data_IF_595545171476
#
_entry.id   IF_595545171476
#
_cell.length_a   1.000
_cell.length_b   1.000
_cell.length_c   1.000
_cell.angle_alpha   90.00
_cell.angle_beta   90.00
_cell.angle_gamma   90.00
#
_symmetry.space_group_name_H-M   'P 1'
#
loop_
_entity.id
_entity.type
_entity.pdbx_description
1 polymer ?
#
# COMPACT_ATOMS: atom_id res chain seq x y z
N UNK A 1 -7.34 -7.12 -76.71
CA UNK A 1 -6.75 -6.24 -76.20
C UNK A 1 -8.07 -6.01 -74.68
N UNK A 2 -7.80 -6.66 -73.65
CA UNK A 2 -8.38 -6.96 -72.57
C UNK A 2 -7.91 -7.21 -71.25
N UNK A 3 -7.69 -6.23 -70.60
CA UNK A 3 -7.14 -5.60 -69.28
C UNK A 3 -8.37 -6.22 -68.28
N UNK A 4 -8.34 -6.99 -67.40
CA UNK A 4 -9.51 -7.41 -66.68
C UNK A 4 -8.46 -7.30 -65.14
N UNK A 5 -8.67 -6.09 -64.41
CA UNK A 5 -8.11 -5.86 -63.34
C UNK A 5 -9.00 -6.54 -62.01
N UNK A 6 -8.58 -7.12 -60.96
CA UNK A 6 -9.63 -8.19 -60.03
C UNK A 6 -8.53 -7.50 -59.22
N UNK A 7 -9.06 -6.81 -57.95
CA UNK A 7 -7.99 -5.82 -57.01
C UNK A 7 -9.24 -5.30 -55.84
N UNK A 8 -10.77 -5.06 -55.74
CA UNK A 8 -11.60 -4.68 -55.58
C UNK A 8 -11.99 -5.02 -53.75
N UNK A 9 -12.11 -6.39 -53.91
CA UNK A 9 -12.66 -7.42 -52.18
C UNK A 9 -11.40 -7.47 -51.36
N UNK A 10 -10.25 -6.91 -51.38
CA UNK A 10 -9.11 -7.78 -50.32
C UNK A 10 -9.09 -5.41 -49.52
N UNK A 11 -9.88 -5.19 -50.07
CA UNK A 11 -9.23 -3.30 -49.39
C UNK A 11 -10.83 -3.30 -48.48
N UNK A 12 -12.07 -4.24 -48.79
CA UNK A 12 -13.18 -3.71 -48.21
C UNK A 12 -12.97 -4.53 -46.82
N UNK A 13 -12.51 -5.82 -46.77
CA UNK A 13 -12.13 -6.41 -45.74
C UNK A 13 -10.95 -5.90 -44.68
N UNK A 14 -10.53 -5.38 -45.26
CA UNK A 14 -9.23 -4.67 -44.20
C UNK A 14 -9.71 -3.60 -43.30
N UNK A 15 -11.20 -2.81 -44.38
CA UNK A 15 -11.82 -1.62 -43.63
C UNK A 15 -12.71 -1.90 -42.32
N UNK A 16 -13.25 -3.29 -42.88
CA UNK A 16 -14.33 -3.56 -41.52
C UNK A 16 -13.79 -4.33 -40.63
N UNK A 17 -12.56 -4.92 -40.80
CA UNK A 17 -11.57 -5.41 -39.69
C UNK A 17 -11.76 -4.53 -38.90
N UNK A 18 -10.92 -3.20 -39.29
CA UNK A 18 -10.64 -2.60 -38.34
C UNK A 18 -11.72 -2.03 -37.31
N UNK A 19 -12.73 -1.53 -37.59
CA UNK A 19 -14.43 -1.47 -36.87
C UNK A 19 -14.24 -2.44 -35.88
N UNK A 20 -14.17 -3.48 -36.24
CA UNK A 20 -14.81 -4.48 -35.23
C UNK A 20 -13.51 -4.54 -34.23
N UNK A 21 -12.31 -4.51 -34.30
CA UNK A 21 -10.90 -4.25 -33.48
C UNK A 21 -11.22 -3.09 -32.54
N UNK A 22 -11.65 -2.32 -32.87
CA UNK A 22 -11.79 -0.80 -32.43
C UNK A 22 -13.67 -0.89 -31.48
N UNK A 23 -13.82 -1.72 -31.71
CA UNK A 23 -15.63 -1.90 -30.99
C UNK A 23 -14.87 -2.53 -30.18
N UNK A 24 -13.85 -3.92 -30.11
CA UNK A 24 -13.97 -4.85 -29.33
C UNK A 24 -13.11 -4.21 -28.11
N UNK A 25 -11.84 -3.36 -28.66
CA UNK A 25 -10.92 -2.90 -27.62
C UNK A 25 -12.15 -1.90 -26.57
N UNK A 26 -13.00 -1.13 -27.00
CA UNK A 26 -13.76 -0.30 -26.32
C UNK A 26 -14.41 -1.26 -25.75
N UNK A 27 -15.48 -1.95 -25.52
CA UNK A 27 -15.89 -3.02 -24.88
C UNK A 27 -14.96 -4.04 -23.86
N UNK A 28 -13.78 -3.69 -23.81
CA UNK A 28 -12.79 -4.31 -23.08
C UNK A 28 -12.50 -3.60 -22.45
N UNK A 29 -12.30 -1.71 -22.57
CA UNK A 29 -12.15 -0.85 -21.57
C UNK A 29 -13.51 -0.83 -20.78
N UNK A 30 -14.66 -0.93 -21.29
CA UNK A 30 -15.69 -0.96 -20.78
C UNK A 30 -16.18 -1.67 -19.32
N UNK A 31 -15.83 -3.15 -19.90
CA UNK A 31 -15.40 -4.05 -18.65
C UNK A 31 -14.44 -3.83 -17.63
N UNK A 32 -13.46 -2.99 -17.76
CA UNK A 32 -12.56 -2.25 -16.89
C UNK A 32 -13.13 -1.76 -16.19
N UNK A 33 -13.64 -1.00 -16.25
CA UNK A 33 -14.60 0.47 -15.75
C UNK A 33 -16.39 -0.34 -15.09
N UNK A 34 -16.19 -1.34 -15.04
CA UNK A 34 -17.32 -2.02 -14.21
C UNK A 34 -17.00 -2.62 -12.96
N UNK A 35 -15.90 -2.35 -12.29
CA UNK A 35 -15.56 -3.09 -11.23
C UNK A 35 -14.70 -2.54 -10.13
N UNK A 36 -15.21 -1.60 -8.92
CA UNK A 36 -15.31 -1.37 -7.90
C UNK A 36 -14.46 -0.01 -7.51
N UNK A 37 -14.23 0.46 -6.51
CA UNK A 37 -13.65 1.81 -5.95
C UNK A 37 -11.96 0.60 -5.84
N UNK A 38 -11.07 1.23 -6.47
CA UNK A 38 -9.56 0.62 -6.60
C UNK A 38 -9.05 1.92 -5.82
N UNK A 39 -8.53 1.37 -4.52
CA UNK A 39 -7.67 2.04 -3.57
C UNK A 39 -6.63 1.89 -4.19
N UNK A 40 -5.59 2.88 -4.83
CA UNK A 40 -4.17 2.53 -5.05
C UNK A 40 -3.65 3.39 -4.17
N UNK A 41 -2.74 2.39 -3.17
CA UNK A 41 -2.17 2.91 -2.15
C UNK A 41 -0.78 3.66 -2.85
N UNK A 42 -0.77 5.17 -2.35
CA UNK A 42 0.50 5.46 -2.78
C UNK A 42 1.74 5.67 -2.42
N UNK A 43 3.39 5.44 -3.12
CA UNK A 43 4.13 5.01 -2.52
C UNK A 43 4.61 5.46 -1.37
N UNK A 44 4.34 6.82 -0.89
CA UNK A 44 4.90 6.98 0.62
C UNK A 44 3.77 5.93 1.75
N UNK A 45 2.66 5.25 1.45
CA UNK A 45 2.18 4.77 2.05
C UNK A 45 2.75 3.45 2.16
N UNK A 46 3.10 2.84 1.04
CA UNK A 46 3.82 1.40 0.72
C UNK A 46 4.95 1.56 1.70
N UNK A 47 5.70 2.50 1.40
CA UNK A 47 7.17 2.45 2.09
C UNK A 47 6.97 2.42 3.56
N UNK A 48 5.83 3.74 4.27
CA UNK A 48 5.46 3.48 5.84
C UNK A 48 5.29 2.15 6.25
N UNK A 49 4.57 1.31 5.16
CA UNK A 49 4.10 -0.33 5.83
C UNK A 49 5.57 -0.63 5.82
N UNK A 50 6.18 -0.45 4.61
CA UNK A 50 7.12 -1.55 5.14
C UNK A 50 8.35 -1.34 6.17
N UNK A 51 8.99 0.40 6.45
CA UNK A 51 9.29 0.72 7.82
C UNK A 51 8.70 0.00 8.91
N UNK A 52 7.37 0.37 9.03
CA UNK A 52 6.65 -0.82 10.23
C UNK A 52 7.04 -1.87 10.41
N UNK A 53 6.64 -2.17 9.32
CA UNK A 53 6.93 -4.21 9.66
C UNK A 53 8.42 -3.91 9.40
N UNK A 54 9.37 -3.98 9.19
CA UNK A 54 10.49 -3.76 9.53
C UNK A 54 11.07 -3.13 11.22
N UNK A 55 10.45 -2.13 11.73
CA UNK A 55 10.52 -1.95 13.12
C UNK A 55 10.34 -2.74 14.05
N UNK A 56 9.05 -3.69 13.88
CA UNK A 56 7.84 -5.02 14.34
C UNK A 56 9.09 -6.27 14.04
N UNK A 57 9.54 -5.89 13.13
CA UNK A 57 10.67 -7.39 12.96
C UNK A 57 11.91 -7.15 13.93
N UNK A 58 12.49 -6.30 14.43
CA UNK A 58 13.18 -5.71 15.28
C UNK A 58 12.67 -6.15 16.61
N UNK A 59 13.89 -6.91 17.40
CA UNK A 59 13.52 -7.68 18.74
C UNK A 59 12.62 -6.73 19.59
N UNK A 60 11.53 -7.55 20.18
CA UNK A 60 9.98 -6.75 20.96
C UNK A 60 10.85 -6.15 22.45
N UNK A 61 12.61 -7.03 22.74
CA UNK A 61 12.96 -6.23 23.78
C UNK A 61 14.28 -5.50 23.00
N UNK A 62 14.47 -4.31 23.52
CA UNK A 62 15.20 -3.41 23.33
C UNK A 62 16.45 -3.29 24.16
N UNK A 63 17.28 -4.34 23.98
CA UNK A 63 18.38 -4.80 25.12
C UNK A 63 19.43 -3.81 25.52
N UNK A 64 19.92 -2.90 24.88
CA UNK A 64 20.69 -1.62 24.82
C UNK A 64 20.16 -0.73 25.70
N UNK A 65 18.54 -0.55 25.62
CA UNK A 65 17.74 0.35 26.74
C UNK A 65 17.60 -0.55 28.25
N UNK A 66 17.79 -1.58 28.12
CA UNK A 66 17.58 -2.20 29.45
C UNK A 66 19.28 -2.54 30.21
N UNK A 67 20.30 -2.52 29.50
CA UNK A 67 21.12 -2.72 30.01
C UNK A 67 21.57 -1.12 30.54
N UNK A 68 21.05 0.02 30.06
CA UNK A 68 21.54 1.05 30.18
C UNK A 68 20.84 1.35 32.01
N UNK A 69 19.50 1.20 31.62
CA UNK A 69 19.00 1.46 33.08
C UNK A 69 19.21 0.60 34.31
N UNK A 70 19.24 -0.82 33.56
CA UNK A 70 19.45 -1.39 34.91
C UNK A 70 20.87 -0.69 35.16
N UNK A 71 21.99 -0.49 34.66
CA UNK A 71 23.01 0.09 35.24
C UNK A 71 22.86 1.54 35.76
N UNK A 72 21.73 2.38 35.61
CA UNK A 72 21.38 3.52 35.98
C UNK A 72 21.13 3.25 37.74
N UNK A 73 20.29 2.32 38.16
CA UNK A 73 19.78 1.85 38.76
C UNK A 73 20.26 0.97 39.82
N UNK A 74 21.64 0.40 39.12
CA UNK A 74 22.37 -0.47 40.17
C UNK A 74 23.32 0.74 40.72
N UNK A 75 23.44 1.87 39.63
CA UNK A 75 24.11 3.16 40.61
C UNK A 75 23.29 3.85 41.87
N UNK A 76 22.24 3.41 41.53
CA UNK A 76 21.57 4.52 42.47
C UNK A 76 20.69 6.31 41.58
N UNK A 77 21.69 6.02 40.40
CA UNK A 77 21.22 7.42 39.70
C UNK A 77 20.08 7.53 38.65
N UNK A 78 19.35 6.55 38.74
CA UNK A 78 17.70 6.16 38.02
C UNK A 78 16.86 7.08 38.83
N UNK A 79 16.44 8.54 38.49
CA UNK A 79 15.68 9.19 39.29
C UNK A 79 14.12 8.64 38.79
N UNK A 80 13.37 8.64 39.25
CA UNK A 80 11.83 8.38 38.93
C UNK A 80 10.92 9.67 38.92
N UNK A 81 10.59 10.18 37.79
CA UNK A 81 9.59 11.49 37.72
C UNK A 81 8.00 11.08 37.69
N UNK A 82 7.55 11.48 39.19
CA UNK A 82 6.56 10.83 39.62
C UNK A 82 5.08 11.72 38.67
N UNK A 83 4.96 12.98 37.74
CA UNK A 83 4.47 13.70 37.21
C UNK A 83 4.61 12.80 35.83
N UNK A 84 5.57 12.53 35.25
CA UNK A 84 5.58 11.65 34.53
C UNK A 84 5.06 10.24 34.37
N UNK A 85 5.41 9.49 35.99
CA UNK A 85 4.63 8.33 35.96
C UNK A 85 2.67 8.75 35.92
N UNK A 86 2.14 9.54 36.76
CA UNK A 86 0.93 9.69 36.74
C UNK A 86 0.76 10.13 35.36
N UNK A 87 1.27 10.80 34.51
CA UNK A 87 0.56 11.14 33.35
C UNK A 87 0.41 9.72 32.45
N UNK A 88 1.62 8.50 32.09
CA UNK A 88 1.85 7.30 31.53
C UNK A 88 0.41 6.99 32.23
N UNK A 89 -0.03 6.70 33.97
CA UNK A 89 -1.01 5.74 34.19
C UNK A 89 -2.69 6.50 33.76
N UNK A 90 -2.95 7.78 33.30
CA UNK A 90 -3.87 8.41 32.76
C UNK A 90 -3.59 8.15 30.93
N UNK A 91 -2.57 7.85 30.61
CA UNK A 91 -2.89 8.09 29.15
C UNK A 91 -3.10 5.88 28.57
N UNK A 92 -2.87 5.26 29.63
CA UNK A 92 -2.41 3.98 29.53
C UNK A 92 -4.04 3.01 29.58
N UNK A 93 -4.91 3.81 29.75
CA UNK A 93 -6.71 3.57 29.45
C UNK A 93 -7.00 3.64 28.22
N UNK A 94 -6.36 4.57 27.31
CA UNK A 94 -7.09 4.88 26.67
C UNK A 94 -6.32 4.30 25.17
N UNK A 95 -5.47 3.78 25.60
CA UNK A 95 -4.90 2.19 24.40
C UNK A 95 -5.94 1.03 25.02
N UNK A 96 -6.33 0.65 25.57
CA UNK A 96 -6.94 -0.48 25.43
C UNK A 96 -8.37 -0.72 25.63
N UNK A 97 -9.48 0.69 25.48
CA UNK A 97 -10.73 0.75 24.78
C UNK A 97 -10.91 0.70 23.60
N UNK A 98 -10.05 0.54 21.95
CA UNK A 98 -9.65 1.13 21.17
C UNK A 98 -10.19 -0.18 20.29
N UNK A 99 -10.38 -1.38 20.78
CA UNK A 99 -10.67 -2.76 20.31
C UNK A 99 -11.93 -3.24 20.91
N UNK A 100 -13.02 -2.56 20.62
CA UNK A 100 -14.49 -2.36 20.61
C UNK A 100 -15.57 -2.24 18.97
#
# INVERSE_FOLDING_TARGET
MTITSPGLNGVLSAYAGQKVAAAESRRAARTKAAGGDQVILSQQARDLSRARKLVAQSSAVRADKVKRLAAEIAAGTYQVDPEAVAEKMLAAPRLLDREA
#
